data_IF_497035080241
#
_entry.id   IF_497035080241
#
_cell.length_a   1.000
_cell.length_b   1.000
_cell.length_c   1.000
_cell.angle_alpha   90.00
_cell.angle_beta   90.00
_cell.angle_gamma   90.00
#
_symmetry.space_group_name_H-M   'P 1'
#
loop_
_entity.id
_entity.type
_entity.pdbx_description
1 polymer ?
#
# COMPACT_ATOMS: atom_id res chain seq x y z
N UNK A 1 1.25 -27.68 -15.48
CA UNK A 1 0.28 -26.41 -14.68
C UNK A 1 -0.67 -25.81 -15.31
N UNK A 2 -1.59 -25.86 -15.14
CA UNK A 2 -2.45 -25.31 -15.99
C UNK A 2 -2.45 -23.10 -16.16
N UNK A 3 -2.02 -23.36 -17.39
CA UNK A 3 -1.70 -21.59 -18.04
C UNK A 3 -2.25 -20.82 -17.17
N UNK A 4 -3.44 -20.74 -16.92
CA UNK A 4 -4.61 -19.82 -15.79
C UNK A 4 -4.03 -20.00 -14.40
N UNK A 5 -3.07 -20.84 -13.65
CA UNK A 5 -2.92 -21.03 -12.57
C UNK A 5 -1.68 -20.06 -12.79
N UNK A 6 -0.84 -20.03 -13.50
CA UNK A 6 0.62 -19.42 -14.07
C UNK A 6 0.31 -17.82 -13.38
N UNK A 7 -0.85 -17.56 -14.67
CA UNK A 7 -1.34 -16.14 -14.60
C UNK A 7 -1.37 -15.73 -13.41
N UNK A 8 -2.68 -16.47 -12.65
CA UNK A 8 -2.99 -16.19 -11.22
C UNK A 8 -1.97 -15.78 -10.17
N UNK A 9 -0.63 -16.30 -10.35
CA UNK A 9 0.18 -16.46 -8.66
C UNK A 9 1.00 -15.18 -9.77
N UNK A 10 1.24 -15.19 -10.78
CA UNK A 10 1.65 -13.16 -11.35
C UNK A 10 0.95 -13.02 -10.80
N UNK A 11 0.27 -12.53 -11.02
CA UNK A 11 -0.83 -11.11 -10.51
C UNK A 11 -1.25 -11.54 -9.20
N UNK A 12 -0.95 -12.86 -8.48
CA UNK A 12 -0.83 -12.80 -6.82
C UNK A 12 0.06 -11.74 -6.79
N UNK A 13 1.50 -12.14 -7.20
CA UNK A 13 2.30 -11.95 -6.63
C UNK A 13 2.24 -10.24 -6.77
N UNK A 14 1.97 -9.58 -8.22
CA UNK A 14 2.88 -8.45 -8.45
C UNK A 14 1.74 -7.47 -7.52
N UNK A 15 0.22 -7.66 -7.07
CA UNK A 15 -0.68 -7.42 -5.96
C UNK A 15 -0.28 -7.37 -4.47
N UNK A 16 0.74 -8.20 -3.83
CA UNK A 16 1.60 -8.97 -2.54
C UNK A 16 2.15 -7.81 -2.58
N UNK A 17 3.41 -7.29 -4.10
CA UNK A 17 4.42 -6.76 -4.00
C UNK A 17 4.18 -5.46 -3.69
N UNK A 18 2.98 -4.87 -4.39
CA UNK A 18 2.32 -3.19 -4.53
C UNK A 18 2.02 -3.16 -2.83
N UNK A 19 1.22 -3.66 -1.88
CA UNK A 19 0.64 -4.01 -0.99
C UNK A 19 1.66 -3.99 0.20
N UNK A 20 2.69 -4.61 0.14
CA UNK A 20 3.85 -5.23 1.08
C UNK A 20 4.79 -2.95 0.98
N UNK A 21 5.01 -3.01 -0.24
CA UNK A 21 5.61 -1.60 -0.13
C UNK A 21 4.75 -0.33 -0.16
N UNK A 22 3.60 -0.29 -0.11
CA UNK A 22 2.72 0.31 0.36
C UNK A 22 2.14 0.30 2.35
N UNK A 23 2.69 -0.90 2.46
CA UNK A 23 2.77 -1.41 4.43
C UNK A 23 3.79 -0.73 4.66
N UNK A 24 5.09 -0.28 4.20
CA UNK A 24 6.09 0.09 4.80
C UNK A 24 6.07 1.82 4.69
N UNK A 25 5.64 2.02 3.72
CA UNK A 25 5.34 3.46 3.31
C UNK A 25 4.25 3.82 5.25
N UNK A 26 3.42 2.75 4.91
CA UNK A 26 2.18 3.20 6.45
C UNK A 26 3.01 3.18 7.61
N UNK A 27 3.40 1.90 7.40
CA UNK A 27 4.81 2.01 8.82
C UNK A 27 5.23 2.92 9.20
N UNK A 28 6.08 3.18 8.13
CA UNK A 28 7.14 4.52 8.22
C UNK A 28 6.57 6.01 8.77
N UNK A 29 5.31 6.54 8.49
CA UNK A 29 4.12 7.04 8.29
C UNK A 29 3.64 7.16 9.93
N UNK A 30 3.56 6.02 10.24
CA UNK A 30 2.72 5.77 11.48
C UNK A 30 4.00 6.17 13.33
N UNK A 31 5.02 5.53 12.47
CA UNK A 31 6.54 5.60 13.59
C UNK A 31 6.47 7.23 13.92
N UNK A 32 6.62 7.71 13.31
CA UNK A 32 6.79 9.47 12.76
C UNK A 32 5.59 9.72 14.01
N UNK A 33 4.81 9.70 13.54
CA UNK A 33 3.26 10.29 14.27
C UNK A 33 3.14 9.59 16.08
N UNK A 34 3.82 8.41 16.18
CA UNK A 34 3.33 7.77 17.44
C UNK A 34 5.05 8.19 18.15
N UNK A 35 5.37 9.22 19.07
CA UNK A 35 5.38 9.89 20.21
C UNK A 35 4.47 9.63 21.37
N UNK A 36 3.08 9.00 21.25
CA UNK A 36 2.25 8.63 21.97
C UNK A 36 2.45 7.32 22.69
N UNK A 37 3.38 7.13 23.66
CA UNK A 37 3.76 5.70 23.50
C UNK A 37 2.27 4.50 24.47
N UNK A 38 1.22 5.08 23.55
CA UNK A 38 -0.40 4.12 24.49
C UNK A 38 -0.92 3.80 23.37
N UNK A 39 -1.00 2.25 23.46
CA UNK A 39 -1.87 1.66 22.13
C UNK A 39 -1.01 1.11 21.30
N UNK A 40 -0.19 0.10 21.33
CA UNK A 40 0.80 -0.91 20.06
C UNK A 40 -0.22 -1.94 20.19
N UNK A 41 -1.30 -2.16 20.89
CA UNK A 41 -1.51 -3.96 20.84
C UNK A 41 -3.19 -3.54 20.09
N UNK A 42 -3.60 -1.98 19.58
CA UNK A 42 -4.77 -2.06 18.59
C UNK A 42 -4.31 -1.22 17.46
N UNK A 43 -2.82 -1.34 17.00
CA UNK A 43 -2.05 -0.27 15.86
C UNK A 43 -2.83 -0.64 14.66
N UNK A 44 -4.46 -0.61 13.70
CA UNK A 44 -5.05 -1.34 12.41
C UNK A 44 -4.56 -0.46 11.75
N UNK A 45 -3.44 -1.06 10.61
CA UNK A 45 -3.00 -0.49 9.69
C UNK A 45 -4.12 -0.14 8.59
N UNK A 46 -4.12 1.35 7.96
CA UNK A 46 -5.31 1.33 6.89
C UNK A 46 -4.54 2.10 5.53
N UNK A 47 -5.00 1.51 4.22
CA UNK A 47 -4.30 1.75 3.11
C UNK A 47 -4.85 3.11 2.55
N UNK A 48 -3.88 4.04 2.38
CA UNK A 48 -4.18 5.25 1.93
C UNK A 48 -3.71 5.48 0.77
N UNK A 49 -4.59 6.61 0.36
CA UNK A 49 -3.80 6.98 -1.05
C UNK A 49 -2.60 7.96 -1.25
N UNK A 50 -2.01 8.35 0.22
CA UNK A 50 -0.79 8.93 0.44
C UNK A 50 0.57 7.71 0.77
N UNK A 51 -0.33 6.65 1.32
CA UNK A 51 1.30 5.58 1.17
C UNK A 51 0.97 5.04 -0.34
N UNK A 52 -0.18 4.43 -0.92
CA UNK A 52 -0.23 3.71 -2.56
C UNK A 52 0.39 4.44 -3.81
N UNK A 53 -0.11 6.37 -3.39
CA UNK A 53 0.37 6.70 -4.81
C UNK A 53 1.82 6.76 -5.30
N UNK A 54 2.88 6.97 -4.48
CA UNK A 54 4.21 7.18 -4.24
C UNK A 54 4.43 5.70 -4.73
N UNK A 55 4.32 4.56 -4.10
CA UNK A 55 4.31 3.23 -4.52
C UNK A 55 4.33 3.12 -6.33
N UNK A 56 2.68 3.44 -6.41
CA UNK A 56 2.17 2.99 -7.95
C UNK A 56 3.00 3.64 -8.97
N UNK A 57 3.87 5.48 -8.59
CA UNK A 57 4.32 6.17 -9.42
C UNK A 57 5.97 5.32 -9.46
N UNK A 58 6.49 4.66 -8.75
CA UNK A 58 7.80 3.36 -8.63
C UNK A 58 7.49 2.12 -9.79
N UNK A 59 6.17 2.01 -9.88
CA UNK A 59 6.05 1.20 -10.51
C UNK A 59 5.32 1.95 -12.13
N UNK A 60 5.16 2.99 -12.09
CA UNK A 60 4.99 3.33 -13.51
C UNK A 60 3.47 3.95 -14.05
N UNK A 61 2.67 3.76 -12.58
CA UNK A 61 1.12 3.99 -13.07
C UNK A 61 0.75 4.84 -11.85
N UNK A 62 0.34 6.07 -13.46
CA UNK A 62 -0.07 7.34 -12.34
C UNK A 62 -1.58 7.45 -12.07
N UNK A 63 -1.70 7.94 -10.95
CA UNK A 63 -2.94 8.10 -10.44
C UNK A 63 -3.08 9.29 -10.43
N UNK A 64 -4.28 9.88 -11.43
CA UNK A 64 -5.08 10.79 -11.09
C UNK A 64 -6.54 11.44 -10.47
N UNK A 65 -6.61 10.77 -9.10
CA UNK A 65 -7.37 10.79 -8.00
C UNK A 65 -7.05 12.73 -7.40
N UNK A 66 -8.19 13.57 -8.11
CA UNK A 66 -8.21 14.86 -7.41
C UNK A 66 -9.15 14.68 -5.94
N UNK A 67 -8.34 15.51 -4.94
CA UNK A 67 -9.09 15.64 -3.66
C UNK A 67 -10.72 15.49 -3.42
N UNK A 68 -11.40 16.68 -4.19
CA UNK A 68 -12.73 17.06 -4.47
C UNK A 68 -13.16 17.02 -5.85
N UNK A 69 -14.35 17.03 -6.36
CA UNK A 69 -15.17 17.61 -7.19
C UNK A 69 -15.68 18.74 -7.30
N UNK A 70 -15.43 19.52 -8.56
CA UNK A 70 -16.34 20.67 -8.17
C UNK A 70 -17.27 21.01 -9.19
#
# INVERSE_FOLDING_TARGET
>A
MSRVRLISLAAQKFISDITNDALQHCKMRGSQQSSSKTKTKDKRYTLTMEDLTPVLAEYGITVKKPHYYI
#
